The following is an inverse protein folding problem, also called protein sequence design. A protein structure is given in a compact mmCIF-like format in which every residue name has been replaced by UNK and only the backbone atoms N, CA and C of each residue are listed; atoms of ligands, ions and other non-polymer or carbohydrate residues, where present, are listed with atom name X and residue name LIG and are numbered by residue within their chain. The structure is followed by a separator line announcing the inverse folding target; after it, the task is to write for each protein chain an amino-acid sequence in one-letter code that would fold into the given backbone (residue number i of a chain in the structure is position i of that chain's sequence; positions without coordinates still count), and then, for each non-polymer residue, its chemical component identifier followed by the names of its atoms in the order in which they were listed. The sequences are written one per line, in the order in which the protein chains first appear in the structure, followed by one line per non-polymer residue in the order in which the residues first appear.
data_IF_739120370472
#
_entry.id   IF_739120370472
#
_cell.length_a   1.000
_cell.length_b   1.000
_cell.length_c   1.000
_cell.angle_alpha   90.00
_cell.angle_beta   90.00
_cell.angle_gamma   90.00
#
_symmetry.space_group_name_H-M   'P 1'
#
loop_
_entity.id
_entity.type
_entity.pdbx_description
1 polymer ?
#
# COMPACT_ATOMS: atom_id res chain seq x y z
N UNK A 1 -16.54 -12.33 9.87
CA UNK A 1 -15.57 -10.95 10.07
C UNK A 1 -14.71 -10.82 8.87
N UNK A 2 -15.20 -9.17 8.03
CA UNK A 2 -14.26 -9.07 6.95
C UNK A 2 -13.45 -8.73 7.45
N UNK A 3 -12.62 -8.51 6.39
CA UNK A 3 -11.17 -7.73 6.43
C UNK A 3 -11.41 -6.24 5.96
N UNK A 4 -10.59 -5.53 6.14
CA UNK A 4 -10.78 -3.95 5.71
C UNK A 4 -8.73 -3.58 5.38
N UNK A 5 -8.76 -2.57 4.47
CA UNK A 5 -7.72 -2.77 3.85
C UNK A 5 -7.66 -0.95 4.25
N UNK A 6 -6.74 -0.26 4.81
CA UNK A 6 -6.70 1.21 4.80
C UNK A 6 -5.43 1.88 3.97
N UNK A 7 -5.68 2.95 2.57
CA UNK A 7 -4.60 3.47 2.13
C UNK A 7 -3.67 4.23 2.98
N UNK A 8 -2.49 4.01 2.54
CA UNK A 8 -1.41 4.79 3.36
C UNK A 8 -1.37 6.27 2.55
N UNK A 9 -2.24 6.56 1.20
CA UNK A 9 -1.88 7.74 0.81
C UNK A 9 -3.14 8.92 0.68
N UNK A 10 -4.43 8.14 1.00
CA UNK A 10 -5.26 9.31 1.29
C UNK A 10 -6.50 8.99 2.50
N UNK A 11 -5.94 7.75 3.42
CA UNK A 11 -6.64 7.31 4.40
C UNK A 11 -7.78 6.58 4.51
N UNK A 12 -8.03 6.46 3.03
CA UNK A 12 -9.52 5.83 3.07
C UNK A 12 -9.56 4.28 3.35
N UNK A 13 -10.52 3.87 4.14
CA UNK A 13 -10.69 2.24 4.15
C UNK A 13 -11.75 1.53 2.72
N UNK A 14 -10.83 0.49 2.72
CA UNK A 14 -11.55 -0.68 1.73
C UNK A 14 -11.36 -1.48 1.90
N UNK A 15 -12.81 -2.43 1.26
CA UNK A 15 -12.85 -4.08 1.51
C UNK A 15 -12.23 -4.57 0.41
N UNK A 16 -11.43 -3.92 -0.89
CA UNK A 16 -11.01 -4.41 -2.13
C UNK A 16 -10.00 -3.05 -2.33
N UNK A 17 -8.81 -3.55 -3.00
CA UNK A 17 -7.91 -2.88 -3.35
C UNK A 17 -7.72 -2.50 -4.55
N UNK A 18 -7.78 -3.64 -5.37
CA UNK A 18 -7.49 -3.69 -6.80
C UNK A 18 -7.86 -2.08 -7.83
N UNK A 19 -8.97 -1.81 -7.18
CA UNK A 19 -9.25 -0.93 -7.58
C UNK A 19 -9.37 0.73 -7.42
N UNK A 20 -8.62 0.74 -6.01
CA UNK A 20 -7.94 2.50 -5.77
C UNK A 20 -7.35 3.40 -6.52
N UNK A 21 -7.57 4.51 -6.27
CA UNK A 21 -7.01 5.23 -7.34
C UNK A 21 -5.49 5.66 -7.28
N UNK A 22 -4.91 5.50 -5.88
CA UNK A 22 -3.58 5.82 -5.31
C UNK A 22 -2.68 4.66 -5.70
N UNK A 23 -2.97 3.20 -6.06
CA UNK A 23 -2.55 2.13 -6.49
C UNK A 23 -2.37 2.27 -8.78
N UNK A 24 -3.38 2.85 -8.85
CA UNK A 24 -3.31 3.53 -10.40
C UNK A 24 -1.56 3.51 -11.03
N UNK A 25 -1.09 2.91 -12.10
CA UNK A 25 0.11 3.14 -12.61
C UNK A 25 1.62 1.69 -11.82
N UNK A 26 0.64 1.52 -10.61
CA UNK A 26 2.24 0.73 -9.82
C UNK A 26 1.90 -0.79 -10.16
N UNK A 27 2.69 -1.53 -10.15
CA UNK A 27 2.89 -3.36 -10.67
C UNK A 27 1.86 -3.68 -9.69
N UNK A 28 2.64 -2.75 -8.74
CA UNK A 28 2.84 -3.91 -7.10
C UNK A 28 2.46 -3.03 -5.74
N UNK A 29 2.09 -3.93 -4.43
CA UNK A 29 1.78 -3.40 -3.08
C UNK A 29 2.03 -3.87 -2.53
N UNK A 30 2.20 -3.26 -1.54
CA UNK A 30 3.31 -3.82 -0.49
C UNK A 30 1.57 -3.48 1.08
N UNK A 31 1.67 -4.38 1.70
CA UNK A 31 0.79 -4.49 3.05
C UNK A 31 1.14 -4.89 4.26
N UNK A 32 1.10 -4.34 5.28
CA UNK A 32 1.61 -4.26 6.89
C UNK A 32 0.53 -5.29 7.16
N UNK A 33 1.21 -5.58 8.73
CA UNK A 33 0.22 -6.03 9.73
C UNK A 33 -0.59 -5.24 10.40
N UNK A 34 -1.58 -4.06 10.04
CA UNK A 34 -1.66 -3.78 10.24
C UNK A 34 -2.90 -3.21 8.88
N UNK A 35 -2.96 -4.06 8.14
CA UNK A 35 -3.23 -3.74 6.44
C UNK A 35 -3.75 -2.16 6.38
N UNK A 36 -2.62 -1.67 6.15
CA UNK A 36 -1.97 -0.17 5.41
C UNK A 36 -1.54 -1.14 4.22
N UNK A 37 -2.29 -0.21 2.88
CA UNK A 37 -1.75 -0.85 2.07
C UNK A 37 -0.65 0.36 1.40
N UNK A 38 0.26 0.42 0.43
CA UNK A 38 0.89 0.92 0.00
C UNK A 38 1.96 0.51 -1.68
N UNK A 39 1.63 1.72 -2.27
CA UNK A 39 2.04 1.39 -3.59
C UNK A 39 3.86 1.50 -3.56
N UNK A 40 3.91 0.02 -4.75
CA UNK A 40 5.54 0.07 -4.65
C UNK A 40 6.21 0.32 -5.93
N UNK A 41 6.98 1.12 -6.06
CA UNK A 41 7.67 1.30 -7.24
C UNK A 41 8.65 0.41 -8.15
N UNK A 42 8.86 0.52 -9.45
CA UNK A 42 9.35 -0.51 -10.22
C UNK A 42 10.26 -1.67 -9.69
N UNK A 43 11.41 -0.79 -8.71
CA UNK A 43 12.43 -1.16 -7.97
C UNK A 43 11.83 -2.30 -7.38
N UNK A 44 10.96 -2.42 -6.39
CA UNK A 44 10.48 -3.77 -5.87
C UNK A 44 10.68 -3.34 -4.27
N UNK A 45 11.37 -2.43 -4.01
CA UNK A 45 12.22 -2.21 -2.33
C UNK A 45 11.76 -0.58 -2.05
N UNK A 46 11.30 0.38 -3.16
CA UNK A 46 10.37 1.52 -2.39
C UNK A 46 8.60 1.70 -2.42
N UNK A 47 8.51 1.98 -1.74
CA UNK A 47 6.86 1.97 -1.20
C UNK A 47 6.78 3.60 -1.13
N UNK A 48 5.46 4.07 -1.77
CA UNK A 48 5.23 5.62 -1.72
C UNK A 48 4.20 5.47 0.12
N UNK A 49 4.10 6.87 0.36
CA UNK A 49 3.56 6.81 1.26
C UNK A 49 2.78 8.36 1.91
N UNK A 50 1.79 8.78 2.54
CA UNK A 50 1.61 9.75 2.65
C UNK A 50 2.34 9.99 4.63
N UNK A 51 3.32 10.92 4.46
CA UNK A 51 4.19 11.45 6.04
C UNK A 51 4.18 12.80 6.36
N UNK A 52 3.61 12.78 8.10
CA UNK A 52 3.79 14.03 8.41
C UNK A 52 5.53 14.62 8.24
N UNK A 53 6.18 15.68 7.84
CA UNK A 53 7.02 16.23 8.22
C UNK A 53 7.31 16.87 9.55
N UNK A 54 8.88 17.30 10.02
CA UNK A 54 9.34 18.16 10.91
C UNK A 54 8.30 19.22 10.78
N UNK A 55 8.80 19.87 9.95
CA UNK A 55 7.80 21.24 10.00
C UNK A 55 5.73 21.10 10.12
N UNK A 56 5.68 20.12 10.32
CA UNK A 56 4.11 19.65 10.52
C UNK A 56 3.28 19.58 9.55
N UNK A 57 4.04 19.64 8.23
CA UNK A 57 3.30 19.50 6.96
C UNK A 57 3.44 17.95 6.39
N UNK A 58 2.34 17.55 5.84
CA UNK A 58 2.05 16.65 5.45
C UNK A 58 2.71 16.49 3.54
N UNK A 59 3.19 15.34 3.24
CA UNK A 59 3.99 14.85 1.85
C UNK A 59 4.01 13.56 2.08
N UNK A 60 3.58 13.55 0.32
CA UNK A 60 3.95 12.24 -0.46
C UNK A 60 5.74 11.89 -0.03
N UNK A 61 5.99 10.58 0.36
CA UNK A 61 7.09 10.69 0.61
C UNK A 61 7.29 9.10 0.22
N UNK A 62 8.73 8.48 -0.48
CA UNK A 62 9.51 7.48 -0.74
C UNK A 62 10.16 7.03 0.41
N UNK A 63 9.73 5.77 0.79
CA UNK A 63 10.33 4.81 2.22
C UNK A 63 10.85 3.77 1.65
N UNK A 64 11.60 3.23 2.24
CA UNK A 64 12.05 1.92 1.94
C UNK A 64 11.61 0.72 2.62
N UNK A 65 11.36 -0.45 1.83
CA UNK A 65 10.63 -1.40 2.31
C UNK A 65 12.01 -1.81 3.56
N UNK A 66 11.46 -1.89 4.53
CA UNK A 66 12.43 -3.37 5.80
C UNK A 66 12.34 -4.62 5.15
N UNK A 67 13.41 -4.85 5.05
CA UNK A 67 13.30 -6.34 4.03
C UNK A 67 12.94 -7.52 4.72
N UNK A 68 12.36 -7.66 6.19
CA UNK A 68 12.07 -8.25 6.86
C UNK A 68 10.12 -8.72 6.61
N UNK A 69 9.71 -7.61 6.46
CA UNK A 69 8.20 -7.50 5.82
C UNK A 69 7.77 -8.11 5.02
N UNK A 70 7.87 -9.66 4.13
CA UNK A 70 7.74 -10.13 3.48
C UNK A 70 6.56 -10.28 1.87
N UNK A 71 5.50 -9.48 2.23
CA UNK A 71 4.66 -9.88 0.93
C UNK A 71 4.18 -8.08 0.58
N UNK A 72 5.09 -8.45 -0.76
CA UNK A 72 4.54 -7.71 -1.91
C UNK A 72 4.08 -8.05 -2.85
N UNK A 73 2.70 -7.86 -3.38
CA UNK A 73 1.64 -8.76 -3.66
C UNK A 73 1.67 -8.04 -5.37
N UNK A 74 1.89 -8.71 -6.30
CA UNK A 74 1.62 -7.95 -7.74
C UNK A 74 0.27 -7.83 -7.91
N UNK A 75 -0.03 -6.94 -8.51
CA UNK A 75 -1.41 -6.07 -8.55
C UNK A 75 -2.48 -7.17 -9.66
N UNK A 76 -2.02 -8.14 -10.76
CA UNK A 76 -2.28 -9.14 -10.89
C UNK A 76 -3.02 -9.83 -9.75
N UNK A 77 -1.99 -10.11 -9.10
CA UNK A 77 -2.80 -11.55 -7.97
C UNK A 77 -3.76 -10.86 -6.24
N UNK A 78 -3.99 -9.34 -6.40
CA UNK A 78 -4.46 -9.43 -5.39
C UNK A 78 -6.29 -9.75 -5.40
N UNK A 79 -6.89 -9.80 -6.59
CA UNK A 79 -8.17 -10.41 -6.61
C UNK A 79 -7.91 -12.23 -6.35
N UNK A 80 -7.04 -12.57 -6.07
CA UNK A 80 -7.03 -13.98 -5.45
C UNK A 80 -6.83 -13.96 -4.08
N UNK A 81 -6.74 -12.99 -3.39
CA UNK A 81 -6.74 -12.74 -1.52
C UNK A 81 -8.03 -12.54 -1.16
N UNK A 82 -8.90 -12.58 -1.70
CA UNK A 82 -10.61 -12.06 -1.45
C UNK A 82 -11.37 -13.47 -1.59
N UNK A 83 -11.14 -14.77 -2.32
CA UNK A 83 -11.89 -16.08 -1.86
C UNK A 83 -11.90 -16.70 -0.54
N UNK A 84 -12.98 -16.42 0.11
CA UNK A 84 -13.85 -17.05 1.26
C UNK A 84 -15.36 -17.05 1.11
#
# INVERSE_FOLDING_TARGET
ITVVYTCRLCEVIVDEITDHPCIEGYGHIYIDNNHYFYPVLDDGKTIIRQSQLDDHTEAVVEDELETNDRIIYALTNVSSLVSF
#
